data_IF_648703247540
#
_entry.id   IF_648703247540
#
_cell.length_a   1.000
_cell.length_b   1.000
_cell.length_c   1.000
_cell.angle_alpha   90.00
_cell.angle_beta   90.00
_cell.angle_gamma   90.00
#
_symmetry.space_group_name_H-M   'P 1'
#
loop_
_entity.id
_entity.type
_entity.pdbx_description
1 polymer ?
#
# COMPACT_ATOMS: atom_id res chain seq x y z
N UNK A 1 -1.43 20.69 -60.94
CA UNK A 1 -0.31 19.91 -59.65
C UNK A 1 -1.50 20.83 -58.49
N UNK A 2 -1.43 19.57 -57.25
CA UNK A 2 -2.07 19.75 -55.88
C UNK A 2 -1.29 18.81 -55.21
N UNK A 3 -0.30 19.07 -54.58
CA UNK A 3 0.40 18.91 -53.36
C UNK A 3 -0.77 18.26 -52.00
N UNK A 4 -1.52 17.67 -51.97
CA UNK A 4 -2.08 17.04 -50.35
C UNK A 4 -0.94 16.51 -49.08
N UNK A 5 -0.41 17.78 -48.55
CA UNK A 5 0.13 17.55 -47.02
C UNK A 5 -0.57 16.73 -46.19
N UNK A 6 -0.61 15.90 -45.87
CA UNK A 6 -1.46 15.15 -44.47
C UNK A 6 -0.55 14.93 -43.56
N UNK A 7 -0.72 15.92 -42.51
CA UNK A 7 0.03 16.01 -41.34
C UNK A 7 -0.66 14.74 -40.65
N UNK A 8 -0.10 14.14 -40.18
CA UNK A 8 0.15 13.18 -39.10
C UNK A 8 0.18 13.65 -37.64
N UNK A 9 -0.98 13.94 -36.96
CA UNK A 9 -1.03 14.23 -35.34
C UNK A 9 -0.65 13.03 -35.30
N UNK A 10 0.55 13.09 -34.71
CA UNK A 10 1.16 11.80 -33.25
C UNK A 10 0.33 12.46 -32.21
N UNK A 11 -1.09 11.47 -31.74
CA UNK A 11 -1.32 11.52 -30.55
C UNK A 11 -0.37 10.96 -29.51
N UNK A 12 0.64 11.34 -29.40
CA UNK A 12 1.36 10.62 -27.80
C UNK A 12 0.43 10.52 -26.74
N UNK A 13 0.03 9.64 -26.68
CA UNK A 13 -0.86 9.05 -25.62
C UNK A 13 -0.10 9.59 -24.12
N UNK A 14 -0.11 10.05 -23.18
CA UNK A 14 0.69 10.17 -21.86
C UNK A 14 0.52 8.66 -21.40
N UNK A 15 1.79 8.15 -21.26
CA UNK A 15 1.92 6.84 -20.37
C UNK A 15 1.11 6.92 -19.09
N UNK A 16 -0.44 6.85 -19.10
CA UNK A 16 -0.85 6.92 -17.80
C UNK A 16 -0.16 5.59 -16.72
N UNK A 17 0.46 6.92 -15.93
CA UNK A 17 0.73 6.41 -15.01
C UNK A 17 -0.13 5.66 -14.01
N UNK A 18 0.02 4.37 -13.49
CA UNK A 18 -1.44 3.33 -13.32
C UNK A 18 -1.03 3.81 -11.71
N UNK A 19 -1.95 4.26 -11.13
CA UNK A 19 -2.53 4.74 -10.14
C UNK A 19 -2.25 3.34 -9.08
N UNK A 20 -1.32 3.12 -8.41
CA UNK A 20 -1.78 2.20 -7.01
C UNK A 20 -3.23 2.36 -6.57
N UNK A 21 -3.63 0.88 -6.90
CA UNK A 21 -5.36 0.51 -6.64
C UNK A 21 -4.95 0.26 -4.71
N UNK A 22 -6.25 0.81 -4.57
CA UNK A 22 -6.78 0.48 -2.73
C UNK A 22 -7.28 -1.13 -3.14
N UNK A 23 -7.09 -1.39 -2.16
CA UNK A 23 -7.34 -3.01 -1.97
C UNK A 23 -9.40 -3.50 -1.64
N UNK A 24 -9.45 -4.12 -1.51
CA UNK A 24 -11.40 -4.28 -1.87
C UNK A 24 -11.33 -4.23 0.12
N UNK A 25 -12.22 -3.59 0.73
CA UNK A 25 -11.96 -3.84 1.92
C UNK A 25 -11.00 -2.98 2.92
N UNK A 26 -10.42 -2.16 2.35
CA UNK A 26 -9.28 -1.28 2.89
C UNK A 26 -9.48 0.07 2.51
N UNK A 27 -8.88 1.26 3.37
CA UNK A 27 -9.10 2.41 3.22
C UNK A 27 -7.74 2.78 2.27
N UNK A 28 -8.10 4.22 1.84
CA UNK A 28 -7.19 5.15 1.50
C UNK A 28 -6.13 6.07 2.19
N UNK A 29 -6.41 5.49 3.41
CA UNK A 29 -5.21 6.31 4.25
C UNK A 29 -4.01 6.15 4.47
N UNK A 30 -3.55 7.58 3.95
CA UNK A 30 -1.78 7.67 3.68
C UNK A 30 -1.55 6.55 2.16
N UNK A 31 -2.52 6.80 1.45
CA UNK A 31 -1.94 5.77 0.27
C UNK A 31 -0.47 6.51 -0.87
N UNK A 32 0.61 5.64 -0.56
CA UNK A 32 1.06 5.98 -1.39
C UNK A 32 1.49 5.94 -2.52
N UNK A 33 2.49 7.33 -3.32
CA UNK A 33 2.51 7.04 -4.26
C UNK A 33 3.13 6.22 -5.15
N UNK A 34 2.44 5.50 -6.69
CA UNK A 34 3.26 4.68 -7.53
C UNK A 34 4.44 5.05 -7.68
N UNK A 35 5.51 4.00 -7.29
CA UNK A 35 6.70 4.03 -7.53
C UNK A 35 6.96 2.82 -7.97
N UNK A 36 8.69 2.61 -8.19
CA UNK A 36 9.26 1.76 -8.67
C UNK A 36 10.42 1.47 -7.96
N UNK A 37 10.75 0.35 -7.34
CA UNK A 37 12.16 0.76 -6.17
C UNK A 37 12.82 -1.08 -6.42
N UNK A 38 13.94 -0.75 -6.60
CA UNK A 38 14.87 -1.96 -6.23
C UNK A 38 14.71 -3.19 -5.13
N UNK A 39 14.14 -2.72 -4.08
CA UNK A 39 13.89 -3.15 -2.77
C UNK A 39 12.30 -3.02 -1.87
N UNK A 40 11.79 -3.59 -2.44
CA UNK A 40 9.85 -3.29 -2.04
C UNK A 40 9.93 -2.78 -0.14
N UNK A 41 10.67 -3.51 0.48
CA UNK A 41 11.06 -3.29 1.87
C UNK A 41 11.59 -1.58 2.57
N UNK A 42 12.23 -1.40 1.37
CA UNK A 42 12.40 0.25 1.71
C UNK A 42 11.52 1.25 1.62
N UNK A 43 9.99 0.90 1.21
CA UNK A 43 8.70 1.45 1.63
C UNK A 43 8.11 1.19 2.81
N UNK A 44 8.44 0.55 3.97
CA UNK A 44 7.67 -0.01 4.92
C UNK A 44 8.99 1.00 5.92
N UNK A 45 9.95 1.16 5.60
CA UNK A 45 10.87 1.31 6.54
C UNK A 45 10.62 2.59 7.26
N UNK A 46 10.31 3.79 6.68
CA UNK A 46 9.70 4.82 7.55
C UNK A 46 9.06 3.79 8.74
N UNK A 47 8.70 3.51 8.69
CA UNK A 47 6.89 2.75 9.83
C UNK A 47 8.02 1.83 10.96
N UNK A 48 8.61 1.07 10.25
CA UNK A 48 9.59 0.40 10.92
C UNK A 48 10.34 0.84 11.75
N UNK A 49 11.08 1.66 11.56
CA UNK A 49 12.11 2.61 12.06
C UNK A 49 11.55 3.19 13.23
N UNK A 50 9.99 4.60 12.78
CA UNK A 50 9.61 4.82 13.71
C UNK A 50 8.56 4.42 14.64
N UNK A 51 8.51 2.68 14.56
CA UNK A 51 7.93 1.72 15.92
C UNK A 51 8.75 2.67 17.16
N UNK A 52 7.66 2.29 18.13
CA UNK A 52 7.39 2.94 19.63
C UNK A 52 8.14 1.30 20.48
N UNK A 53 9.11 0.58 20.13
CA UNK A 53 9.08 -0.69 21.10
C UNK A 53 9.08 -0.65 22.24
N UNK A 54 9.36 0.70 23.06
CA UNK A 54 9.08 0.84 23.99
C UNK A 54 7.55 1.58 25.21
N UNK A 55 6.82 1.80 24.12
CA UNK A 55 5.68 2.19 24.57
C UNK A 55 5.00 1.63 25.33
N UNK A 56 3.71 2.42 25.88
CA UNK A 56 2.77 1.57 26.65
C UNK A 56 1.73 0.64 25.59
N UNK A 57 1.36 -0.46 26.03
CA UNK A 57 0.50 -1.56 25.17
C UNK A 57 1.19 -2.61 24.86
N UNK A 58 2.73 -3.07 25.18
CA UNK A 58 3.57 -3.79 24.79
C UNK A 58 3.10 -3.49 23.18
N UNK A 59 3.84 -3.08 22.56
CA UNK A 59 3.34 -2.74 21.10
C UNK A 59 4.37 -4.00 20.24
N UNK A 60 3.82 -4.49 19.71
CA UNK A 60 4.11 -5.93 18.53
C UNK A 60 4.40 -5.54 17.03
N UNK A 61 5.10 -5.76 16.12
CA UNK A 61 4.94 -5.85 14.73
C UNK A 61 5.02 -7.09 14.26
N UNK A 62 4.18 -7.81 12.97
CA UNK A 62 4.41 -9.16 12.60
C UNK A 62 5.11 -8.56 11.23
N UNK A 63 5.74 -9.23 10.46
CA UNK A 63 5.77 -8.71 9.09
C UNK A 63 5.54 -10.49 8.40
N UNK A 64 4.62 -10.33 6.78
CA UNK A 64 4.80 -11.52 6.24
C UNK A 64 4.89 -10.91 4.73
N UNK A 65 5.82 -11.36 4.37
CA UNK A 65 5.90 -12.01 2.92
C UNK A 65 5.89 -12.98 2.39
N UNK A 66 4.55 -13.08 0.89
CA UNK A 66 4.29 -13.90 0.62
C UNK A 66 4.08 -13.56 -1.20
N UNK A 67 3.72 -14.34 -1.95
CA UNK A 67 3.90 -14.42 -3.51
C UNK A 67 1.94 -14.72 -3.80
N UNK A 68 1.15 -14.27 -4.14
CA UNK A 68 -0.31 -14.56 -4.33
C UNK A 68 -0.67 -13.81 -5.85
N UNK A 69 -1.05 -14.65 -6.36
CA UNK A 69 -1.48 -14.43 -7.64
C UNK A 69 -0.98 -13.62 -8.50
N UNK A 70 0.98 -14.24 -8.06
CA UNK A 70 1.44 -13.88 -9.61
C UNK A 70 2.20 -12.29 -9.41
N UNK A 71 1.51 -11.78 -8.09
CA UNK A 71 2.13 -10.31 -7.10
C UNK A 71 2.97 -10.38 -6.03
N UNK A 72 3.79 -10.61 -5.59
CA UNK A 72 4.64 -10.12 -4.41
C UNK A 72 3.69 -8.80 -3.52
N UNK A 73 2.90 -9.57 -2.17
CA UNK A 73 2.17 -9.22 -1.09
C UNK A 73 3.19 -9.07 0.02
N UNK A 74 3.14 -7.81 0.78
CA UNK A 74 3.93 -7.41 2.26
C UNK A 74 3.15 -7.16 3.02
N UNK A 75 2.76 -7.80 4.08
CA UNK A 75 1.51 -6.78 4.67
C UNK A 75 2.03 -7.17 6.30
N UNK A 76 2.23 -5.85 6.93
CA UNK A 76 2.34 -5.37 8.26
C UNK A 76 1.21 -5.27 8.91
N UNK A 77 1.22 -6.00 10.11
CA UNK A 77 0.78 -5.48 11.16
C UNK A 77 1.59 -5.68 12.93
N UNK A 78 0.71 -3.93 13.07
CA UNK A 78 1.09 -3.48 14.49
C UNK A 78 0.13 -3.26 15.08
N UNK A 79 0.43 -3.70 16.36
CA UNK A 79 -0.55 -4.05 17.30
C UNK A 79 -0.22 -3.98 18.88
N UNK A 80 -0.73 -3.89 19.95
CA UNK A 80 -0.39 -3.56 21.55
C UNK A 80 0.14 -1.29 21.64
N UNK A 81 -0.46 -1.32 20.53
CA UNK A 81 -0.12 0.27 20.78
C UNK A 81 -1.06 1.15 22.23
N UNK A 82 -0.54 2.39 22.30
CA UNK A 82 -1.20 2.76 23.27
C UNK A 82 -2.51 3.70 23.23
N UNK A 83 -2.78 3.32 21.97
CA UNK A 83 -4.44 4.33 21.49
C UNK A 83 -5.90 3.87 22.35
N UNK A 84 -6.60 4.62 22.62
CA UNK A 84 -7.78 3.79 23.37
C UNK A 84 -8.89 3.18 22.59
N UNK A 85 -8.79 3.53 21.18
CA UNK A 85 -9.96 3.10 19.81
C UNK A 85 -9.44 2.10 19.20
N UNK A 86 -8.13 2.33 18.76
CA UNK A 86 -7.27 1.49 17.70
C UNK A 86 -6.60 0.20 18.79
N UNK A 87 -6.77 -1.39 18.26
CA UNK A 87 -6.48 -2.61 18.63
C UNK A 87 -5.33 -2.77 17.94
N UNK A 88 -5.53 -2.87 16.47
CA UNK A 88 -4.44 -2.87 15.76
C UNK A 88 -4.59 -2.52 14.42
N UNK A 89 -3.48 -2.19 13.47
CA UNK A 89 -3.30 -1.45 12.15
C UNK A 89 -2.91 -2.90 11.06
N UNK A 90 -3.05 -3.16 10.16
CA UNK A 90 -2.52 -3.61 9.27
C UNK A 90 -2.29 -2.80 8.09
N UNK A 91 -1.47 -2.78 7.21
CA UNK A 91 -0.91 -2.59 5.99
C UNK A 91 -0.54 -3.44 4.92
N UNK A 92 -1.31 -3.54 3.57
CA UNK A 92 -0.52 -4.39 2.97
C UNK A 92 -0.42 -3.77 1.57
N UNK A 93 0.95 -4.01 0.81
CA UNK A 93 1.54 -3.76 -0.07
C UNK A 93 1.48 -4.52 -1.44
N UNK A 94 1.14 -4.63 -2.33
CA UNK A 94 1.32 -5.27 -3.35
C UNK A 94 1.75 -5.20 -4.54
N UNK A 95 3.12 -5.55 -5.17
CA UNK A 95 4.15 -5.21 -6.31
C UNK A 95 3.74 -6.42 -7.67
N UNK A 96 4.28 -5.60 -8.64
CA UNK A 96 4.19 -6.57 -9.51
C UNK A 96 6.10 -6.41 -9.89
N UNK A 97 6.76 -7.29 -10.54
CA UNK A 97 8.03 -7.12 -11.07
C UNK A 97 8.03 -6.89 -12.43
N UNK A 98 8.93 -5.42 -12.87
CA UNK A 98 9.14 -5.29 -14.10
C UNK A 98 9.99 -5.59 -14.71
N UNK A 99 10.22 -5.82 -16.03
CA UNK A 99 10.96 -5.95 -16.97
C UNK A 99 12.59 -5.85 -16.92
N UNK A 100 13.13 -4.67 -16.41
CA UNK A 100 14.30 -4.66 -15.77
C UNK A 100 14.79 -5.03 -14.05
N UNK A 101 13.61 -6.33 -13.74
CA UNK A 101 13.70 -6.69 -13.02
C UNK A 101 13.49 -5.77 -11.44
N UNK A 102 12.82 -4.74 -11.16
CA UNK A 102 12.56 -3.50 -10.04
C UNK A 102 10.88 -4.00 -9.72
N UNK A 103 11.06 -3.75 -8.67
CA UNK A 103 9.45 -3.51 -8.38
C UNK A 103 8.06 -2.75 -8.06
N UNK A 104 7.58 -2.61 -8.99
CA UNK A 104 6.22 -1.57 -9.31
C UNK A 104 5.25 -1.92 -7.90
N UNK A 105 4.99 -0.52 -7.06
CA UNK A 105 3.94 -0.82 -6.24
C UNK A 105 2.84 -0.60 -6.98
N UNK A 106 1.46 -1.42 -6.90
CA UNK A 106 0.57 -1.38 -7.37
C UNK A 106 -1.17 -0.99 -7.22
N UNK A 107 -0.74 -1.79 -5.42
CA UNK A 107 -2.17 -2.17 -4.63
C UNK A 107 -1.38 -1.78 -3.19
N UNK A 108 -2.36 -0.86 -2.60
CA UNK A 108 -2.45 -0.84 -1.54
C UNK A 108 -3.47 -0.85 -0.59
N UNK A 109 -3.54 -1.14 0.60
CA UNK A 109 -4.33 -1.82 1.61
C UNK A 109 -3.90 -0.90 3.10
N UNK A 110 -4.85 -0.34 3.59
CA UNK A 110 -4.91 0.21 5.11
C UNK A 110 -6.50 -0.35 5.91
N UNK A 111 -5.95 -1.01 6.62
CA UNK A 111 -7.55 -1.56 7.70
C UNK A 111 -7.01 -1.36 9.23
N UNK A 112 -7.76 -1.58 9.87
CA UNK A 112 -7.75 -1.40 11.38
C UNK A 112 -8.55 -2.21 12.67
N UNK A 113 -8.36 -3.01 13.30
CA UNK A 113 -8.93 -3.14 14.18
C UNK A 113 -9.44 -2.17 15.55
N UNK A 114 -10.40 -1.97 16.21
CA UNK A 114 -10.81 -1.23 17.24
C UNK A 114 -10.86 -2.12 18.55
N UNK A 115 -10.87 -1.34 19.83
CA UNK A 115 -10.93 -1.91 20.86
C UNK A 115 -12.72 -1.63 20.89
N UNK A 116 -13.18 -0.67 20.99
CA UNK A 116 -14.84 -0.16 20.84
C UNK A 116 -15.59 -0.82 19.59
N UNK A 117 -16.53 -1.05 20.14
CA UNK A 117 -17.59 -1.15 18.56
C UNK A 117 -18.36 -2.94 18.71
N UNK A 118 -19.35 -3.33 17.72
CA UNK A 118 -19.41 -4.59 17.47
C UNK A 118 -19.15 -5.83 17.15
N UNK A 119 -18.22 -5.74 16.45
CA UNK A 119 -16.47 -6.97 15.94
C UNK A 119 -15.41 -6.68 16.53
N UNK A 120 -14.53 -7.38 16.17
CA UNK A 120 -13.22 -7.45 16.74
C UNK A 120 -12.93 -7.60 14.69
N UNK A 121 -13.41 -7.66 14.07
CA UNK A 121 -13.43 -7.45 12.42
C UNK A 121 -12.19 -6.53 12.06
N UNK A 122 -11.57 -6.56 11.13
CA UNK A 122 -10.74 -5.43 10.49
C UNK A 122 -11.51 -4.47 9.38
N UNK A 123 -11.84 -3.35 9.82
CA UNK A 123 -12.45 -2.13 9.28
C UNK A 123 -11.74 -0.89 8.27
N UNK A 124 -12.06 -0.65 7.44
CA UNK A 124 -11.77 0.53 7.12
C UNK A 124 -12.06 1.93 7.39
N UNK A 125 -13.16 1.72 8.25
CA UNK A 125 -13.62 2.84 8.71
C UNK A 125 -12.53 3.73 10.23
N UNK A 126 -12.64 4.96 10.78
CA UNK A 126 -12.02 5.36 11.45
C UNK A 126 -12.58 4.40 12.87
N UNK A 127 -12.09 4.03 14.41
CA UNK A 127 -12.43 3.60 15.50
C UNK A 127 -13.22 4.80 16.04
N UNK A 128 -14.47 4.04 16.45
CA UNK A 128 -15.01 5.33 17.17
C UNK A 128 -14.53 5.77 18.91
#
# INVERSE_FOLDING_TARGET
MRRLLVSACLLASPLAAQTVQILPGYSDFRLPATQVVDQPMTLMMDWLLSFPESAEGRPQIDLLAKVEEGRLAIVFTDSGGGDDSVKAIQRRMEFLQTEDWRWRLVAYGFRQQCWRGESDDWTDRPCP
#
